data_IF_644768805476
#
_entry.id   IF_644768805476
#
_cell.length_a   1.000
_cell.length_b   1.000
_cell.length_c   1.000
_cell.angle_alpha   90.00
_cell.angle_beta   90.00
_cell.angle_gamma   90.00
#
_symmetry.space_group_name_H-M   'P 1'
#
loop_
_entity.id
_entity.type
_entity.pdbx_description
1 polymer ?
#
# COMPACT_ATOMS: atom_id res chain seq x y z
N UNK A 1 6.90 2.23 8.06
CA UNK A 1 7.59 2.77 7.15
C UNK A 1 9.07 3.42 6.83
N UNK A 2 10.34 3.15 6.11
CA UNK A 2 11.16 2.92 5.91
C UNK A 2 11.71 4.33 6.48
N UNK A 3 12.81 4.68 7.27
CA UNK A 3 12.95 5.97 7.72
C UNK A 3 13.62 6.99 6.65
N UNK A 4 14.15 6.59 5.61
CA UNK A 4 14.19 7.05 4.64
C UNK A 4 13.33 8.03 4.01
N UNK A 5 11.97 7.98 3.76
CA UNK A 5 11.09 8.49 3.99
C UNK A 5 10.66 10.18 4.82
N UNK A 6 11.04 9.93 5.95
CA UNK A 6 11.18 10.91 6.45
C UNK A 6 12.71 11.94 6.77
N UNK A 7 13.71 11.60 6.19
CA UNK A 7 14.91 12.22 5.53
C UNK A 7 13.83 13.03 4.17
N UNK A 8 13.56 12.25 3.34
CA UNK A 8 12.77 12.54 2.22
C UNK A 8 11.78 13.97 2.09
N UNK A 9 11.09 13.62 3.30
CA UNK A 9 10.11 14.40 3.77
C UNK A 9 10.93 15.66 4.03
N UNK A 10 11.68 15.17 5.13
CA UNK A 10 12.57 16.72 6.09
C UNK A 10 13.39 17.32 4.70
N UNK A 11 13.89 16.97 4.26
CA UNK A 11 15.20 17.55 3.50
C UNK A 11 14.63 18.24 2.20
N UNK A 12 13.45 17.58 1.81
CA UNK A 12 12.62 18.36 0.48
C UNK A 12 11.63 18.93 0.92
N UNK A 13 11.06 19.58 2.07
CA UNK A 13 10.28 19.44 2.32
C UNK A 13 8.88 19.30 2.23
N UNK A 14 8.77 18.15 1.58
CA UNK A 14 7.66 17.53 0.57
C UNK A 14 5.96 17.17 2.13
N UNK A 15 5.13 18.24 1.88
CA UNK A 15 4.18 17.51 2.67
C UNK A 15 3.51 15.95 3.02
N UNK A 16 3.29 15.99 3.58
CA UNK A 16 2.59 14.65 4.09
C UNK A 16 1.61 14.12 3.38
N UNK A 17 0.19 14.45 2.49
CA UNK A 17 -0.39 14.07 1.50
C UNK A 17 0.59 13.63 0.28
N UNK A 18 1.72 14.55 0.06
CA UNK A 18 2.42 14.49 -1.17
C UNK A 18 3.36 12.95 -1.15
N UNK A 19 3.75 12.62 0.57
CA UNK A 19 4.27 11.67 0.62
C UNK A 19 3.80 10.42 0.29
N UNK A 20 2.32 10.43 0.51
CA UNK A 20 1.60 8.97 0.10
C UNK A 20 1.00 8.58 -1.18
N UNK A 21 1.24 9.93 -1.84
CA UNK A 21 0.35 10.21 -3.30
C UNK A 21 1.84 9.53 -4.37
N UNK A 22 3.06 9.96 -3.94
CA UNK A 22 4.41 10.10 -4.98
C UNK A 22 5.25 8.89 -4.63
N UNK A 23 5.23 8.44 -3.31
CA UNK A 23 6.11 7.53 -2.42
C UNK A 23 5.43 6.18 -2.75
N UNK A 24 6.18 5.13 -2.17
CA UNK A 24 5.29 4.01 -1.73
C UNK A 24 5.77 3.82 -0.30
N UNK A 25 5.62 4.44 0.13
CA UNK A 25 5.79 4.37 1.43
C UNK A 25 6.72 2.62 2.68
N UNK A 26 7.02 1.85 1.73
CA UNK A 26 7.48 0.92 1.70
C UNK A 26 6.73 -0.38 1.24
N UNK A 27 5.85 -0.03 1.46
CA UNK A 27 4.73 -0.91 0.05
C UNK A 27 5.00 -0.93 -1.51
N UNK A 28 5.59 -1.82 -2.11
CA UNK A 28 6.23 -1.79 -3.80
C UNK A 28 5.54 -2.68 -4.27
N UNK A 29 4.62 -3.57 -3.62
CA UNK A 29 3.72 -4.53 -4.29
C UNK A 29 2.63 -4.98 -3.65
N UNK A 30 1.79 -5.61 -4.27
CA UNK A 30 0.55 -5.82 -3.29
C UNK A 30 -0.30 -6.85 -3.92
N UNK A 31 -0.46 -7.82 -3.15
CA UNK A 31 -1.46 -8.96 -3.66
C UNK A 31 -2.79 -9.16 -3.23
N UNK A 32 -4.04 -9.00 -3.75
CA UNK A 32 -5.11 -9.37 -3.86
C UNK A 32 -5.94 -10.57 -3.57
N UNK A 33 -6.53 -11.30 -2.94
CA UNK A 33 -6.62 -12.42 -2.60
C UNK A 33 -7.68 -12.66 -1.90
N UNK A 34 -8.75 -13.87 -2.01
CA UNK A 34 -10.38 -13.59 -1.06
C UNK A 34 -9.30 -13.83 0.36
N UNK A 35 -10.31 -13.94 1.16
CA UNK A 35 -10.21 -13.14 2.66
C UNK A 35 -9.49 -14.76 3.07
N UNK A 36 -10.07 -15.36 2.81
CA UNK A 36 -10.43 -16.81 3.42
C UNK A 36 -8.81 -17.37 2.98
N UNK A 37 -8.05 -16.66 1.97
CA UNK A 37 -6.64 -17.06 1.69
C UNK A 37 -5.84 -16.39 2.23
N UNK A 38 -5.77 -15.32 2.75
CA UNK A 38 -5.13 -13.79 3.16
C UNK A 38 -4.10 -14.45 4.20
N UNK A 39 -3.98 -15.44 5.23
CA UNK A 39 -3.17 -15.63 5.95
C UNK A 39 -1.92 -16.52 5.19
N UNK A 40 -2.39 -17.61 4.68
CA UNK A 40 -1.41 -18.30 3.95
C UNK A 40 -0.84 -17.76 2.22
N UNK A 41 -1.52 -16.54 1.85
CA UNK A 41 -0.78 -15.89 0.95
C UNK A 41 0.42 -14.83 2.00
N UNK A 42 0.24 -14.63 3.05
CA UNK A 42 0.84 -13.95 3.88
C UNK A 42 2.40 -14.93 4.18
N UNK A 43 1.78 -16.15 4.88
CA UNK A 43 2.69 -16.81 5.00
C UNK A 43 3.80 -17.74 3.75
N UNK A 44 3.24 -17.93 2.46
CA UNK A 44 3.74 -18.44 1.29
C UNK A 44 4.75 -16.94 0.92
N UNK A 45 4.44 -15.84 0.75
CA UNK A 45 5.02 -14.70 0.02
C UNK A 45 6.16 -14.68 1.00
N UNK A 46 5.81 -14.03 2.31
CA UNK A 46 6.64 -14.05 3.24
C UNK A 46 8.22 -15.24 3.22
N UNK A 47 8.24 -16.16 2.75
CA UNK A 47 9.03 -16.89 2.42
C UNK A 47 10.55 -16.10 1.57
N UNK A 48 9.92 -15.31 0.48
CA UNK A 48 10.73 -14.74 -0.26
C UNK A 48 10.58 -13.25 -0.36
N UNK A 49 9.46 -12.81 0.48
CA UNK A 49 9.18 -11.41 0.17
C UNK A 49 9.17 -10.61 1.95
N UNK A 50 10.35 -11.04 3.10
CA UNK A 50 10.62 -10.46 4.28
C UNK A 50 9.69 -9.05 4.31
N UNK A 51 8.36 -9.16 5.37
CA UNK A 51 7.73 -8.26 5.63
C UNK A 51 6.51 -7.96 4.79
N UNK A 52 6.31 -9.02 4.65
CA UNK A 52 4.79 -9.42 3.42
C UNK A 52 3.72 -9.44 4.66
N UNK A 53 2.92 -8.92 4.83
CA UNK A 53 1.55 -8.49 6.04
C UNK A 53 0.57 -7.82 5.03
N UNK A 54 -0.66 -8.65 5.98
CA UNK A 54 -2.23 -7.97 5.44
C UNK A 54 -1.96 -6.22 5.58
N UNK A 55 -2.25 -5.52 4.51
CA UNK A 55 -2.41 -4.30 4.49
C UNK A 55 -3.56 -3.73 4.52
N UNK A 56 -4.55 -4.13 4.09
CA UNK A 56 -6.33 -3.87 3.99
C UNK A 56 -7.04 -4.79 3.62
N UNK A 57 -8.24 -4.18 2.82
CA UNK A 57 -9.62 -5.34 1.95
C UNK A 57 -9.97 -4.22 1.36
N UNK A 58 -9.73 -5.25 0.57
CA UNK A 58 -10.98 -4.22 -0.51
C UNK A 58 -12.21 -4.45 -0.38
N UNK A 59 -12.82 -2.97 -0.76
CA UNK A 59 -14.26 -2.68 -0.44
C UNK A 59 -15.09 -2.15 -1.98
N UNK A 60 -16.99 -2.36 -2.10
CA UNK A 60 -16.94 -1.99 -3.57
C UNK A 60 -17.85 -0.46 -3.12
N UNK A 61 -16.82 0.36 -2.31
CA UNK A 61 -17.03 1.87 -2.12
C UNK A 61 -16.10 2.40 -3.10
N UNK A 62 -16.39 2.84 -4.46
CA UNK A 62 -15.28 3.97 -4.85
C UNK A 62 -15.54 5.20 -4.01
N UNK A 63 -14.33 5.68 -4.40
CA UNK A 63 -13.89 7.15 -3.95
C UNK A 63 -13.99 7.43 -2.44
N UNK A 64 -14.41 6.46 -1.60
CA UNK A 64 -13.97 7.33 -0.66
C UNK A 64 -12.39 7.11 0.27
N UNK A 65 -12.29 8.07 0.73
CA UNK A 65 -10.63 7.87 1.28
C UNK A 65 -10.71 7.79 2.62
N UNK A 66 -10.55 6.31 2.81
CA UNK A 66 -10.01 5.76 4.18
C UNK A 66 -9.09 6.50 4.86
N UNK A 67 -8.65 7.72 4.54
CA UNK A 67 -7.35 8.27 4.95
C UNK A 67 -5.96 8.13 4.42
N UNK A 68 -5.03 8.94 4.66
CA UNK A 68 -3.64 9.42 4.06
C UNK A 68 -2.96 7.48 4.16
N UNK A 69 -2.38 7.36 3.15
CA UNK A 69 -1.66 5.69 3.03
C UNK A 69 -2.99 4.42 2.53
N UNK A 70 -4.18 5.01 2.11
CA UNK A 70 -5.38 3.91 1.76
C UNK A 70 -4.47 3.62 0.14
N UNK A 71 -4.75 2.44 -0.21
CA UNK A 71 -4.04 2.07 -1.58
C UNK A 71 -5.56 1.87 -2.71
N UNK A 72 -5.70 2.72 -3.53
CA UNK A 72 -6.63 3.06 -4.44
C UNK A 72 -6.46 2.06 -5.54
N UNK A 73 -7.42 1.39 -5.80
CA UNK A 73 -7.24 0.00 -7.60
C UNK A 73 -8.42 0.85 -8.00
N UNK A 74 -8.12 2.00 -9.06
CA UNK A 74 -8.80 2.22 -9.77
C UNK A 74 -9.42 0.96 -10.99
N UNK A 75 -10.67 1.34 -11.66
CA UNK A 75 -10.74 -0.39 -11.85
C UNK A 75 -10.03 0.93 -13.78
N UNK A 76 -9.57 0.05 -14.27
CA UNK A 76 -8.48 0.40 -14.99
C UNK A 76 -9.54 0.47 -16.26
N UNK A 77 -9.64 2.16 -16.88
CA UNK A 77 -10.18 2.32 -18.45
C UNK A 77 -9.83 1.37 -18.82
N UNK A 78 -10.34 0.13 -19.53
CA UNK A 78 -10.10 -0.71 -20.33
C UNK A 78 -10.28 0.38 -21.53
N UNK A 79 -9.41 1.20 -22.53
CA UNK A 79 -9.52 1.57 -23.98
C UNK A 79 -9.39 0.08 -24.48
#
# INVERSE_FOLDING_TARGET
VPPVFDLIASLGNVPAEEMWEVFNMGCGFVAVVPEADAEAAVELLGERHPGTARIGTVTDRADETLGPGAIRVGAGQQQ
#
